data_IF_130849413828
#
_entry.id   IF_130849413828
#
_cell.length_a   1.000
_cell.length_b   1.000
_cell.length_c   1.000
_cell.angle_alpha   90.00
_cell.angle_beta   90.00
_cell.angle_gamma   90.00
#
_symmetry.space_group_name_H-M   'P 1'
#
loop_
_entity.id
_entity.type
_entity.pdbx_description
1 polymer ?
#
# COMPACT_ATOMS: atom_id res chain seq x y z
N UNK A 1 -6.59 0.45 -8.03
CA UNK A 1 -6.05 0.49 -6.58
C UNK A 1 -7.07 0.64 -5.38
N UNK A 2 -7.18 0.08 -4.20
CA UNK A 2 -8.49 -0.07 -3.76
C UNK A 2 -8.42 0.96 -2.71
N UNK A 3 -9.81 1.77 -1.77
CA UNK A 3 -9.76 2.97 -1.08
C UNK A 3 -9.61 1.67 0.32
N UNK A 4 -9.20 2.01 1.22
CA UNK A 4 -9.45 1.25 3.12
C UNK A 4 -9.84 2.10 3.64
N UNK A 5 -10.68 1.32 4.30
CA UNK A 5 -11.47 1.86 5.30
C UNK A 5 -10.95 0.98 6.88
N UNK A 6 -10.28 1.87 7.76
CA UNK A 6 -9.39 1.83 8.61
C UNK A 6 -10.40 1.92 10.28
N UNK A 7 -10.23 0.70 10.94
CA UNK A 7 -11.36 0.84 12.33
C UNK A 7 -10.03 0.17 13.20
N UNK A 8 -10.00 0.70 14.13
CA UNK A 8 -8.55 0.66 15.37
C UNK A 8 -9.45 0.87 16.19
N UNK A 9 -9.12 0.37 17.46
CA UNK A 9 -9.46 0.53 18.76
C UNK A 9 -9.05 1.54 19.43
N UNK A 10 -8.08 1.69 19.97
CA UNK A 10 -7.40 2.71 20.22
C UNK A 10 -5.91 3.44 19.63
N UNK A 11 -6.30 2.58 17.71
CA UNK A 11 -5.31 3.43 17.30
C UNK A 11 -5.68 4.64 15.95
N UNK A 12 -5.20 5.00 15.36
CA UNK A 12 -6.73 6.39 14.59
C UNK A 12 -6.95 5.16 13.62
N UNK A 13 -8.22 5.47 13.20
CA UNK A 13 -9.84 5.18 12.60
C UNK A 13 -9.28 6.16 11.43
N UNK A 14 -9.73 5.92 10.29
CA UNK A 14 -9.85 6.73 9.05
C UNK A 14 -10.48 6.08 7.50
N UNK A 15 -10.39 7.10 6.52
CA UNK A 15 -10.40 6.80 5.39
C UNK A 15 -9.10 6.87 4.59
N UNK A 16 -8.88 6.07 3.64
CA UNK A 16 -8.09 5.80 2.51
C UNK A 16 -8.61 5.75 1.14
N UNK A 17 -8.36 6.99 0.61
CA UNK A 17 -8.75 7.32 -0.85
C UNK A 17 -7.84 6.45 -1.72
N UNK A 18 -8.12 5.43 -2.98
CA UNK A 18 -7.72 5.10 -3.95
C UNK A 18 -6.17 5.90 -4.35
N UNK A 19 -5.71 6.90 -4.46
CA UNK A 19 -4.37 7.44 -4.21
C UNK A 19 -3.73 7.70 -3.30
N UNK A 20 -4.10 7.14 -1.86
CA UNK A 20 -3.25 7.12 -0.79
C UNK A 20 -3.76 8.11 0.25
N UNK A 21 -4.69 9.31 -0.43
CA UNK A 21 -5.30 10.33 0.58
C UNK A 21 -5.99 9.83 1.97
N UNK A 22 -5.09 10.56 3.13
CA UNK A 22 -6.04 10.07 4.31
C UNK A 22 -6.75 11.12 4.46
N UNK A 23 -8.32 10.58 4.69
CA UNK A 23 -9.68 11.56 4.88
C UNK A 23 -10.47 10.99 6.51
N UNK A 24 -10.60 11.87 7.34
CA UNK A 24 -11.56 11.78 8.04
C UNK A 24 -10.91 10.93 8.91
N UNK A 25 -10.29 11.41 10.06
CA UNK A 25 -9.25 10.33 11.15
C UNK A 25 -9.82 10.70 12.23
N UNK A 26 -9.81 9.66 13.31
CA UNK A 26 -9.68 9.74 14.81
C UNK A 26 -8.69 9.95 15.12
N UNK A 27 -8.50 10.79 16.47
CA UNK A 27 -7.17 10.91 17.19
C UNK A 27 -7.39 9.40 18.14
N UNK A 28 -6.00 9.37 18.69
CA UNK A 28 -5.64 7.85 19.37
C UNK A 28 -6.11 8.24 20.61
N UNK A 29 -6.39 7.23 21.28
CA UNK A 29 -7.16 6.48 22.78
C UNK A 29 -8.31 7.19 22.75
N UNK A 30 -9.08 8.11 22.00
CA UNK A 30 -10.18 8.84 22.29
C UNK A 30 -11.40 8.03 21.43
N UNK A 31 -12.40 7.69 22.25
CA UNK A 31 -13.70 7.64 21.74
C UNK A 31 -14.30 7.89 20.68
N UNK A 32 -14.42 7.83 19.38
CA UNK A 32 -14.79 8.73 18.62
C UNK A 32 -15.68 8.06 17.60
N UNK A 33 -16.38 8.44 16.71
CA UNK A 33 -17.24 7.91 15.68
C UNK A 33 -16.98 8.57 14.30
N UNK A 34 -16.79 8.29 13.22
CA UNK A 34 -16.61 8.59 11.48
C UNK A 34 -17.18 8.04 11.00
N UNK A 35 -17.88 8.96 10.07
CA UNK A 35 -18.76 8.78 9.00
C UNK A 35 -18.23 9.10 7.67
N UNK A 36 -18.07 8.60 6.63
CA UNK A 36 -17.12 8.79 5.20
C UNK A 36 -18.14 8.45 3.47
N UNK A 37 -18.41 8.54 2.71
CA UNK A 37 -18.35 8.04 1.30
C UNK A 37 -16.97 7.41 0.92
N UNK A 38 -17.09 6.38 0.69
CA UNK A 38 -16.02 5.70 -0.24
C UNK A 38 -16.74 5.43 -1.40
N UNK A 39 -15.55 5.74 -2.80
CA UNK A 39 -15.93 5.64 -4.08
C UNK A 39 -14.81 4.29 -4.16
N UNK A 40 -15.91 2.53 -4.37
CA UNK A 40 -14.97 1.50 -4.64
C UNK A 40 -14.50 1.65 -6.07
N UNK A 41 -13.43 0.80 -5.84
CA UNK A 41 -12.62 0.61 -7.14
C UNK A 41 -12.90 -0.14 -8.26
N UNK A 42 -13.63 -0.04 -9.29
CA UNK A 42 -14.04 -0.32 -9.92
C UNK A 42 -13.03 -0.92 -11.36
N UNK A 43 -12.03 -0.77 -11.33
CA UNK A 43 -11.15 -0.25 -12.22
C UNK A 43 -10.26 -1.81 -12.30
N UNK A 44 -9.22 -2.37 -13.47
CA UNK A 44 -8.53 -3.39 -13.70
C UNK A 44 -7.93 -3.24 -12.66
N UNK A 45 -7.36 -4.98 -12.16
CA UNK A 45 -6.29 -5.10 -11.09
C UNK A 45 -5.06 -4.07 -11.76
N UNK A 46 -4.28 -3.56 -11.01
CA UNK A 46 -2.87 -2.98 -11.07
C UNK A 46 -1.84 -4.24 -11.76
N UNK A 47 -0.83 -3.31 -12.58
CA UNK A 47 0.77 -4.33 -12.70
C UNK A 47 1.04 -5.09 -11.35
N UNK A 48 1.24 -4.54 -10.72
CA UNK A 48 1.50 -5.19 -9.30
C UNK A 48 0.71 -5.88 -8.66
N UNK A 49 -0.68 -5.55 -8.31
CA UNK A 49 -1.42 -6.78 -8.01
C UNK A 49 -2.12 -7.92 -8.94
N UNK A 50 -1.03 -7.50 -10.16
CA UNK A 50 -1.12 -9.08 -10.94
C UNK A 50 0.02 -10.04 -10.71
N UNK A 51 1.22 -9.26 -10.78
CA UNK A 51 2.29 -9.95 -11.17
C UNK A 51 3.19 -9.55 -9.77
N UNK A 52 2.75 -9.44 -8.84
CA UNK A 52 3.76 -9.20 -7.49
C UNK A 52 4.95 -8.35 -7.34
N UNK A 53 5.80 -8.76 -7.05
CA UNK A 53 6.78 -8.68 -6.37
C UNK A 53 8.14 -9.40 -7.85
N UNK A 54 7.82 -9.65 -8.51
CA UNK A 54 8.64 -10.12 -9.82
C UNK A 54 9.49 -9.23 -10.95
N UNK A 55 8.64 -8.13 -10.84
CA UNK A 55 10.01 -6.76 -11.25
C UNK A 55 10.98 -6.65 -10.12
N UNK A 56 10.78 -6.57 -8.74
CA UNK A 56 11.68 -6.15 -7.81
C UNK A 56 13.23 -7.30 -7.90
N UNK A 57 12.23 -8.67 -7.87
CA UNK A 57 13.13 -9.63 -7.60
C UNK A 57 14.10 -9.90 -8.95
N UNK A 58 13.60 -9.40 -10.24
CA UNK A 58 14.51 -9.46 -11.16
C UNK A 58 15.35 -8.33 -11.35
N UNK A 59 15.27 -6.95 -10.51
CA UNK A 59 16.20 -6.18 -9.93
C UNK A 59 17.04 -6.79 -9.23
N UNK A 60 16.85 -7.23 -8.18
CA UNK A 60 17.21 -7.73 -7.24
C UNK A 60 18.91 -8.85 -7.40
N UNK A 61 17.83 -9.73 -8.77
CA UNK A 61 19.13 -10.88 -9.64
C UNK A 61 19.89 -10.11 -10.63
N UNK A 62 19.43 -9.11 -10.99
CA UNK A 62 20.31 -8.31 -11.60
C UNK A 62 21.42 -7.75 -11.30
N UNK A 63 21.43 -7.27 -9.75
CA UNK A 63 22.29 -6.21 -8.89
C UNK A 63 23.03 -7.48 -8.50
N UNK A 64 22.35 -8.70 -7.84
CA UNK A 64 23.48 -9.87 -7.65
C UNK A 64 24.61 -10.40 -8.53
N UNK A 65 23.87 -10.05 -9.97
CA UNK A 65 25.07 -11.22 -11.02
C UNK A 65 25.99 -10.08 -10.80
N UNK A 66 25.45 -8.78 -11.08
CA UNK A 66 26.57 -7.82 -11.51
C UNK A 66 27.95 -7.47 -10.41
N UNK A 67 27.32 -7.67 -9.27
CA UNK A 67 28.34 -7.75 -8.19
C UNK A 67 28.85 -8.84 -8.00
N UNK A 68 28.46 -10.18 -8.41
CA UNK A 68 29.06 -11.02 -7.96
C UNK A 68 30.42 -11.02 -9.55
N UNK A 69 29.83 -10.73 -10.50
CA UNK A 69 30.69 -10.31 -11.52
C UNK A 69 31.96 -9.38 -11.11
N UNK A 70 31.57 -8.14 -10.71
CA UNK A 70 32.38 -7.02 -10.06
C UNK A 70 33.81 -7.72 -9.22
N UNK A 71 33.08 -8.57 -8.10
CA UNK A 71 34.15 -9.58 -7.21
C UNK A 71 34.73 -10.36 -7.88
N UNK A 72 34.71 -11.22 -8.93
CA UNK A 72 35.35 -12.15 -9.63
C UNK A 72 36.22 -11.58 -10.31
N UNK A 73 36.20 -10.02 -10.50
CA UNK A 73 37.51 -9.31 -11.45
C UNK A 73 38.36 -8.81 -10.79
#
# INVERSE_FOLDING_TARGET
RTPIVRAANTGISGFIDATGQIRNTTQLFKRELIVDEIAPNKGPRTFYSKFGDIFSYLCLALVAIITFLAYRF
#
